data_IF_804697644737
#
_entry.id   IF_804697644737
#
_cell.length_a   1.000
_cell.length_b   1.000
_cell.length_c   1.000
_cell.angle_alpha   90.00
_cell.angle_beta   90.00
_cell.angle_gamma   90.00
#
_symmetry.space_group_name_H-M   'P 1'
#
loop_
_entity.id
_entity.type
_entity.pdbx_description
1 polymer ?
#
# COMPACT_ATOMS: atom_id res chain seq x y z
N UNK A 1 26.92 36.55 -26.72
CA UNK A 1 26.40 35.70 -27.32
C UNK A 1 26.10 34.52 -26.98
N UNK A 2 25.15 34.24 -26.32
CA UNK A 2 24.15 32.73 -25.63
C UNK A 2 24.49 32.34 -24.90
N UNK A 3 23.53 32.25 -23.31
CA UNK A 3 23.71 31.32 -22.51
C UNK A 3 22.46 30.41 -22.36
N UNK A 4 22.93 28.91 -22.95
CA UNK A 4 22.29 27.73 -22.20
C UNK A 4 22.22 27.99 -20.39
N UNK A 5 20.76 28.47 -20.26
CA UNK A 5 19.67 28.23 -19.12
C UNK A 5 19.98 26.48 -19.12
N UNK A 6 21.01 25.89 -18.29
CA UNK A 6 20.21 24.87 -17.63
C UNK A 6 19.02 24.85 -16.62
N UNK A 7 17.94 24.68 -17.55
CA UNK A 7 17.02 24.63 -16.92
C UNK A 7 17.24 22.71 -16.31
N UNK A 8 17.22 22.73 -15.47
CA UNK A 8 16.89 21.34 -14.71
C UNK A 8 16.01 20.54 -15.24
N UNK A 9 16.21 19.73 -15.83
CA UNK A 9 15.08 18.48 -16.78
C UNK A 9 14.53 18.02 -15.17
N UNK A 10 13.18 18.24 -15.05
CA UNK A 10 12.04 18.07 -13.73
C UNK A 10 12.47 16.47 -14.12
N UNK A 11 13.24 16.13 -13.37
CA UNK A 11 13.35 14.24 -12.74
C UNK A 11 12.09 13.69 -13.77
N UNK A 12 12.65 13.03 -14.09
CA UNK A 12 12.45 11.79 -15.14
C UNK A 12 11.11 11.51 -13.72
N UNK A 13 10.08 11.51 -14.78
CA UNK A 13 8.71 10.35 -13.84
C UNK A 13 8.89 9.10 -14.26
N UNK A 14 10.12 8.41 -13.73
CA UNK A 14 10.16 7.14 -13.29
C UNK A 14 9.76 7.01 -12.06
N UNK A 15 9.38 7.69 -11.03
CA UNK A 15 9.30 7.09 -9.23
C UNK A 15 8.44 7.21 -9.55
N UNK A 16 7.14 7.44 -10.45
CA UNK A 16 5.51 7.23 -9.63
C UNK A 16 5.14 5.65 -10.19
N UNK A 17 5.42 5.19 -10.43
CA UNK A 17 4.94 3.65 -10.49
C UNK A 17 5.49 2.60 -9.24
N UNK A 18 6.58 3.13 -8.99
CA UNK A 18 7.30 1.99 -7.77
C UNK A 18 6.73 2.63 -6.20
N UNK A 19 6.76 4.01 -6.21
CA UNK A 19 6.22 4.58 -5.08
C UNK A 19 4.67 4.11 -4.90
N UNK A 20 3.81 4.11 -5.81
CA UNK A 20 2.47 2.89 -5.97
C UNK A 20 2.43 1.95 -5.04
N UNK A 21 3.88 1.11 -6.08
CA UNK A 21 4.14 -0.73 -5.30
C UNK A 21 4.35 -0.70 -4.24
N UNK A 22 4.81 0.08 -3.87
CA UNK A 22 5.28 0.82 -2.40
C UNK A 22 4.66 0.73 -1.41
N UNK A 23 3.58 1.91 -1.49
CA UNK A 23 2.22 1.89 -1.13
C UNK A 23 1.25 0.94 -0.84
N UNK A 24 0.60 0.25 -1.87
CA UNK A 24 0.22 -0.86 -2.06
C UNK A 24 0.80 -1.99 -0.98
N UNK A 25 2.05 -2.43 -0.88
CA UNK A 25 2.43 -3.26 -0.41
C UNK A 25 2.42 -2.74 1.50
N UNK A 26 2.68 -1.62 1.34
CA UNK A 26 2.18 -0.90 3.20
C UNK A 26 1.14 -1.16 3.62
N UNK A 27 0.02 -0.83 2.77
CA UNK A 27 -1.05 -1.24 2.88
C UNK A 27 -1.70 -2.01 3.30
N UNK A 28 -1.10 -3.20 2.65
CA UNK A 28 -1.49 -4.52 2.63
C UNK A 28 -0.99 -5.55 3.70
N UNK A 29 0.77 -5.16 4.18
CA UNK A 29 0.96 -5.52 5.46
C UNK A 29 0.28 -5.14 7.08
N UNK A 30 0.09 -3.69 6.54
CA UNK A 30 -0.63 -3.17 7.82
C UNK A 30 -2.18 -3.85 7.72
N UNK A 31 -2.96 -4.01 6.92
CA UNK A 31 -4.24 -5.18 6.69
C UNK A 31 -3.64 -6.36 7.14
N UNK A 32 -2.63 -7.16 7.15
CA UNK A 32 -2.10 -8.39 7.59
C UNK A 32 -1.97 -8.37 9.06
N UNK A 33 -1.44 -7.24 9.57
CA UNK A 33 -1.52 -6.88 10.93
C UNK A 33 -2.76 -6.53 11.86
N UNK A 34 -3.48 -5.96 10.94
CA UNK A 34 -5.02 -6.08 11.64
C UNK A 34 -5.71 -7.37 12.17
N UNK A 35 -5.64 -8.17 10.87
CA UNK A 35 -5.89 -9.47 10.73
C UNK A 35 -5.44 -10.35 11.89
N UNK A 36 -4.29 -10.33 11.96
CA UNK A 36 -3.64 -11.14 12.82
C UNK A 36 -3.73 -10.56 14.59
N UNK A 37 -4.28 -9.30 14.62
CA UNK A 37 -4.37 -8.48 15.57
C UNK A 37 -6.23 -8.95 16.49
N UNK A 38 -6.78 -8.78 15.08
CA UNK A 38 -8.36 -9.37 15.25
C UNK A 38 -8.22 -10.71 15.92
N UNK A 39 -7.47 -11.61 15.11
CA UNK A 39 -7.68 -12.67 15.51
C UNK A 39 -7.04 -13.13 16.55
N UNK A 40 -5.59 -12.65 17.17
CA UNK A 40 -5.20 -12.53 18.73
C UNK A 40 -6.64 -12.27 19.72
N UNK A 41 -7.34 -10.95 19.26
CA UNK A 41 -8.17 -10.77 20.19
C UNK A 41 -9.63 -11.60 20.21
N UNK A 42 -10.03 -12.15 19.26
CA UNK A 42 -10.89 -13.30 19.38
C UNK A 42 -10.54 -14.35 19.72
N UNK A 43 -9.17 -14.79 20.03
CA UNK A 43 -8.86 -16.02 20.59
C UNK A 43 -9.24 -15.35 22.16
N UNK A 44 -8.67 -14.32 22.74
CA UNK A 44 -9.06 -13.78 24.26
C UNK A 44 -10.54 -13.55 24.83
N UNK A 45 -10.97 -13.81 24.18
CA UNK A 45 -12.79 -13.69 23.96
C UNK A 45 -13.09 -12.46 24.01
N UNK A 46 -12.22 -11.30 23.95
CA UNK A 46 -12.69 -10.14 23.19
C UNK A 46 -13.39 -10.07 22.29
N UNK A 47 -14.34 -10.46 21.66
CA UNK A 47 -15.34 -10.93 20.23
C UNK A 47 -15.27 -9.22 19.66
N UNK A 48 -16.20 -8.11 20.88
CA UNK A 48 -16.36 -7.22 20.38
C UNK A 48 -15.05 -5.89 19.21
N UNK A 49 -13.54 -6.53 19.94
CA UNK A 49 -12.72 -5.80 19.67
C UNK A 49 -12.31 -6.88 18.02
N UNK A 50 -12.61 -8.18 18.00
CA UNK A 50 -12.14 -8.69 17.05
C UNK A 50 -13.53 -8.24 16.04
N UNK A 51 -14.44 -8.08 16.39
CA UNK A 51 -15.10 -7.89 14.99
C UNK A 51 -15.19 -6.68 14.27
N UNK A 52 -14.23 -5.79 15.22
CA UNK A 52 -13.84 -4.61 14.40
C UNK A 52 -12.38 -4.48 13.50
N UNK A 53 -11.63 -5.31 14.06
CA UNK A 53 -10.35 -5.48 13.35
C UNK A 53 -9.98 -6.28 12.52
N UNK A 54 -11.02 -7.63 12.24
CA UNK A 54 -10.69 -8.49 11.33
C UNK A 54 -11.36 -7.66 10.01
N UNK A 55 -12.56 -7.51 10.13
CA UNK A 55 -12.97 -6.85 9.08
C UNK A 55 -12.02 -5.45 8.15
N UNK A 56 -11.99 -4.20 8.97
CA UNK A 56 -10.94 -3.63 8.78
C UNK A 56 -9.59 -4.03 7.89
N UNK A 57 -8.77 -5.01 8.72
CA UNK A 57 -7.92 -5.93 8.22
C UNK A 57 -7.82 -6.46 6.94
N UNK A 58 -8.98 -6.76 6.54
CA UNK A 58 -9.26 -7.87 5.52
C UNK A 58 -9.49 -6.62 4.39
N UNK A 59 -9.80 -5.85 4.50
CA UNK A 59 -10.36 -4.32 3.50
C UNK A 59 -9.42 -4.16 2.96
N UNK A 60 -8.33 -3.56 4.42
CA UNK A 60 -6.88 -2.91 3.91
C UNK A 60 -6.07 -4.21 3.54
N UNK A 61 -5.87 -5.13 3.68
CA UNK A 61 -5.37 -6.65 2.87
C UNK A 61 -5.92 -6.00 1.25
N UNK A 62 -7.05 -6.24 0.83
CA UNK A 62 -7.73 -6.28 -0.35
C UNK A 62 -6.96 -5.00 -0.91
N UNK A 63 -7.64 -3.64 -0.61
CA UNK A 63 -7.39 -2.67 -0.77
C UNK A 63 -5.69 -2.64 -1.49
N UNK A 64 -4.62 -3.03 -0.74
CA UNK A 64 -3.74 -3.16 -0.75
C UNK A 64 -3.03 -3.62 -1.99
N UNK A 65 -3.52 -5.39 -1.91
CA UNK A 65 -3.59 -6.08 -2.77
C UNK A 65 -3.39 -5.37 -4.30
N UNK A 66 -4.80 -4.87 -4.48
CA UNK A 66 -5.18 -4.46 -5.67
C UNK A 66 -4.66 -3.19 -6.15
N UNK A 67 -3.96 -2.65 -4.97
CA UNK A 67 -3.01 -1.63 -5.40
C UNK A 67 -1.97 -1.90 -5.76
N UNK A 68 -1.07 -2.89 -5.23
CA UNK A 68 0.35 -3.05 -5.33
C UNK A 68 -0.19 -4.24 -6.44
N UNK A 69 -1.14 -5.11 -7.08
CA UNK A 69 -1.50 -5.45 -8.80
C UNK A 69 -1.32 -4.05 -9.82
N UNK A 70 -2.07 -3.29 -9.46
CA UNK A 70 -2.27 -2.14 -10.66
C UNK A 70 -1.25 -1.63 -10.75
N UNK A 71 0.27 -1.16 -10.16
CA UNK A 71 1.13 -0.87 -9.77
C UNK A 71 2.12 -1.95 -10.58
N UNK A 72 2.05 -3.17 -10.62
CA UNK A 72 2.67 -4.14 -11.19
C UNK A 72 2.34 -4.25 -12.60
N UNK A 73 0.88 -3.80 -13.08
CA UNK A 73 0.72 -3.98 -14.10
C UNK A 73 0.78 -3.11 -15.10
N UNK A 74 1.06 -1.81 -14.45
CA UNK A 74 1.68 -1.20 -14.96
C UNK A 74 2.85 -1.11 -15.37
N UNK A 75 3.98 -1.41 -13.91
CA UNK A 75 5.20 -1.68 -15.12
C UNK A 75 5.37 -2.39 -15.76
N UNK A 76 5.07 -3.61 -15.95
CA UNK A 76 5.30 -4.66 -16.96
C UNK A 76 4.64 -4.08 -18.34
N UNK A 77 3.90 -2.98 -18.84
CA UNK A 77 4.11 -2.62 -19.87
C UNK A 77 5.24 -1.60 -20.70
#
# INVERSE_FOLDING_TARGET
MDNPEQTPRPATSGDSSEGIIGIGITIGALGVLFLMLGWAQWMRVEHTVAMIFLPIGAVALVVGAVIAMMGQSRKRR
#
